data_IF_908127787540
#
_entry.id   IF_908127787540
#
_cell.length_a   1.000
_cell.length_b   1.000
_cell.length_c   1.000
_cell.angle_alpha   90.00
_cell.angle_beta   90.00
_cell.angle_gamma   90.00
#
_symmetry.space_group_name_H-M   'P 1'
#
loop_
_entity.id
_entity.type
_entity.pdbx_description
1 polymer ?
#
# COMPACT_ATOMS: atom_id res chain seq x y z
N UNK A 1 -7.95 -6.46 -13.21
CA UNK A 1 -7.54 -6.52 -11.77
C UNK A 1 -8.24 -7.00 -10.87
N UNK A 2 -7.96 -7.82 -9.74
CA UNK A 2 -9.24 -8.51 -8.70
C UNK A 2 -8.23 -8.39 -7.74
N UNK A 3 -8.37 -7.88 -6.60
CA UNK A 3 -7.47 -8.08 -5.24
C UNK A 3 -8.74 -8.00 -3.65
N UNK A 4 -8.05 -8.26 -2.45
CA UNK A 4 -8.63 -7.50 -1.35
C UNK A 4 -8.26 -6.83 -0.35
N UNK A 5 -8.91 -5.67 -0.05
CA UNK A 5 -8.30 -4.78 1.06
C UNK A 5 -9.82 -5.20 2.29
N UNK A 6 -8.78 -4.83 3.79
CA UNK A 6 -9.70 -5.27 4.80
C UNK A 6 -9.50 -3.40 5.65
N UNK A 7 -10.77 -2.99 5.29
CA UNK A 7 -10.60 -2.11 5.75
C UNK A 7 -11.26 -1.53 7.72
N UNK A 8 -10.96 -0.71 8.31
CA UNK A 8 -10.83 -0.22 9.47
C UNK A 8 -12.48 0.38 9.68
N UNK A 9 -12.75 1.07 10.73
CA UNK A 9 -14.23 2.04 10.67
C UNK A 9 -13.41 2.61 11.25
N UNK A 10 -12.75 3.56 10.82
CA UNK A 10 -11.97 4.64 11.58
C UNK A 10 -10.53 5.64 9.93
N UNK A 11 -10.54 6.44 9.69
CA UNK A 11 -9.39 7.28 9.11
C UNK A 11 -8.74 7.88 10.36
N UNK A 12 -7.19 7.86 10.21
CA UNK A 12 -6.05 8.46 10.10
C UNK A 12 -5.67 7.92 11.80
N UNK A 13 -6.23 6.83 12.28
CA UNK A 13 -5.90 6.28 13.83
C UNK A 13 -4.74 5.08 13.87
N UNK A 14 -3.63 5.67 13.88
CA UNK A 14 -2.40 5.34 14.14
C UNK A 14 -2.57 3.80 15.34
N UNK A 15 -3.03 4.15 16.44
CA UNK A 15 -3.72 2.84 17.39
C UNK A 15 -4.23 1.69 16.99
N UNK A 16 -5.22 2.35 15.55
CA UNK A 16 -5.99 1.01 15.41
C UNK A 16 -5.62 -0.21 15.17
N UNK A 17 -5.99 -1.12 15.44
CA UNK A 17 -5.30 -2.83 15.18
C UNK A 17 -6.45 -3.35 14.53
N UNK A 18 -7.65 -3.45 14.27
CA UNK A 18 -8.55 -3.96 14.02
C UNK A 18 -9.05 -3.17 12.42
N UNK A 19 -9.07 -4.18 11.62
CA UNK A 19 -9.67 -4.31 10.23
C UNK A 19 -11.14 -5.48 9.87
N UNK A 20 -12.07 -5.38 10.41
CA UNK A 20 -12.78 -6.24 10.59
C UNK A 20 -13.71 -6.15 8.59
N UNK A 21 -13.45 -5.18 8.15
CA UNK A 21 -14.38 -4.88 6.99
C UNK A 21 -13.59 -5.11 5.50
N UNK A 22 -14.01 -6.58 4.96
CA UNK A 22 -13.45 -6.74 3.69
C UNK A 22 -14.08 -6.58 2.54
N UNK A 23 -13.29 -5.62 1.42
CA UNK A 23 -13.50 -5.19 0.45
C UNK A 23 -12.65 -5.73 -0.82
N UNK A 24 -14.09 -6.47 -1.73
CA UNK A 24 -13.15 -6.57 -2.76
C UNK A 24 -13.39 -5.87 -4.16
N UNK A 25 -12.14 -5.82 -4.47
CA UNK A 25 -11.35 -4.23 -5.36
C UNK A 25 -11.37 -4.93 -6.98
N UNK A 26 -12.45 -4.80 -7.91
CA UNK A 26 -13.00 -5.31 -8.75
C UNK A 26 -12.43 -3.94 -9.94
N UNK A 27 -12.29 -2.89 -9.56
CA UNK A 27 -12.71 -1.44 -10.19
C UNK A 27 -12.33 -0.18 -9.66
N UNK A 28 -11.69 1.07 -10.19
CA UNK A 28 -11.43 1.89 -9.58
C UNK A 28 -11.87 2.69 -8.61
N UNK A 29 -13.69 2.56 -9.06
CA UNK A 29 -14.59 2.94 -7.96
C UNK A 29 -14.90 2.20 -6.10
N UNK A 30 -14.77 0.94 -6.39
CA UNK A 30 -13.83 -0.03 -5.58
C UNK A 30 -12.98 0.72 -4.36
N UNK A 31 -11.79 0.89 -5.13
CA UNK A 31 -10.63 0.90 -4.37
C UNK A 31 -10.85 2.71 -3.80
N UNK A 32 -11.31 3.55 -4.74
CA UNK A 32 -11.64 4.84 -3.70
C UNK A 32 -12.33 4.49 -2.63
N UNK A 33 -13.42 4.29 -2.73
CA UNK A 33 -14.25 3.88 -1.37
C UNK A 33 -13.50 2.84 -0.55
N UNK A 34 -12.73 2.17 -0.57
CA UNK A 34 -12.41 1.51 0.71
C UNK A 34 -11.18 2.68 1.40
N UNK A 35 -9.98 3.57 0.22
CA UNK A 35 -8.48 3.84 1.40
C UNK A 35 -9.44 5.04 1.38
N UNK A 36 -10.90 5.57 1.37
CA UNK A 36 -10.66 6.56 2.97
C UNK A 36 -11.26 6.30 4.34
N UNK A 37 -10.86 4.54 4.48
CA UNK A 37 -10.29 4.45 5.48
C UNK A 37 -9.17 4.35 5.62
N UNK A 38 -8.64 3.82 7.05
CA UNK A 38 -7.94 2.85 7.72
C UNK A 38 -7.91 1.45 6.90
N UNK A 39 -6.72 0.87 5.94
CA UNK A 39 -6.66 -0.30 5.77
C UNK A 39 -5.64 -1.24 5.09
N UNK A 40 -5.37 -2.65 5.70
CA UNK A 40 -4.25 -3.31 5.58
C UNK A 40 -4.88 -4.19 4.36
N UNK A 41 -3.52 -4.77 3.61
CA UNK A 41 -4.12 -5.95 2.44
C UNK A 41 -4.12 -7.44 2.86
N UNK A 42 -3.75 -7.82 4.19
CA UNK A 42 -4.41 -8.85 4.70
C UNK A 42 -5.20 -9.30 5.23
N UNK A 43 -6.15 -10.22 5.66
CA UNK A 43 -6.61 -10.62 6.65
C UNK A 43 -6.17 -11.62 7.74
N UNK A 44 -6.37 -11.42 8.77
CA UNK A 44 -6.13 -11.69 10.28
C UNK A 44 -6.85 -11.92 10.73
N UNK A 45 -6.79 -13.06 11.70
CA UNK A 45 -7.44 -13.72 13.00
C UNK A 45 -7.77 -12.88 13.88
N UNK A 46 -9.25 -12.80 13.63
CA UNK A 46 -9.74 -12.03 14.78
C UNK A 46 -9.64 -10.16 14.52
N UNK A 47 -9.53 -10.33 13.14
CA UNK A 47 -9.30 -9.11 12.21
C UNK A 47 -8.32 -8.14 13.19
N UNK A 48 -7.51 -8.64 14.33
CA UNK A 48 -6.45 -8.12 14.67
C UNK A 48 -4.92 -8.26 13.79
N UNK A 49 -4.71 -7.05 13.12
CA UNK A 49 -3.37 -6.73 12.84
C UNK A 49 -2.28 -6.85 13.62
N UNK A 50 -1.33 -8.58 12.85
CA UNK A 50 -0.21 -8.66 13.18
C UNK A 50 0.30 -9.45 12.43
N UNK A 51 1.08 -9.91 12.51
CA UNK A 51 2.02 -10.79 11.51
C UNK A 51 1.74 -12.36 12.33
N UNK A 52 1.73 -12.43 13.53
CA UNK A 52 1.05 -13.58 13.85
C UNK A 52 -0.19 -14.07 13.61
N UNK A 53 -0.97 -13.00 13.48
CA UNK A 53 -2.52 -13.11 12.76
C UNK A 53 -2.40 -13.31 11.84
N UNK A 54 -1.62 -13.39 10.52
CA UNK A 54 -1.81 -13.08 9.02
C UNK A 54 -2.48 -14.54 8.83
N UNK A 55 -3.52 -14.50 8.07
CA UNK A 55 -4.22 -15.48 7.43
C UNK A 55 -3.89 -15.38 5.92
N UNK A 56 -4.07 -14.45 5.47
CA UNK A 56 -4.09 -14.21 3.62
C UNK A 56 -4.20 -13.18 3.48
N UNK A 57 -3.15 -13.08 1.78
CA UNK A 57 -3.40 -11.96 1.44
C UNK A 57 -3.19 -12.06 -0.01
N UNK A 58 -3.83 -11.59 -1.25
CA UNK A 58 -4.06 -11.72 -2.70
C UNK A 58 -3.55 -10.49 -3.44
N UNK A 59 -2.72 -9.44 -2.51
CA UNK A 59 -1.74 -8.10 -3.16
C UNK A 59 -1.03 -7.86 -2.49
N UNK A 60 -0.21 -7.51 -2.77
CA UNK A 60 1.39 -6.71 -2.31
C UNK A 60 1.33 -5.32 -2.50
N UNK A 61 1.36 -4.27 -1.05
CA UNK A 61 1.29 -2.72 -1.14
C UNK A 61 2.68 -2.80 -0.33
N UNK A 62 3.20 -1.55 -1.48
CA UNK A 62 4.72 -0.90 -1.56
C UNK A 62 4.03 0.58 -1.38
N UNK A 63 5.00 0.99 -0.77
CA UNK A 63 4.83 2.65 -0.20
C UNK A 63 5.92 3.54 -0.92
N UNK A 64 5.57 4.80 -1.49
CA UNK A 64 6.83 5.30 -2.25
C UNK A 64 6.34 6.64 -1.82
N UNK A 65 7.13 6.82 -0.82
CA UNK A 65 7.13 8.51 0.09
C UNK A 65 8.09 9.47 -0.56
N UNK A 66 9.40 8.82 -1.82
CA UNK A 66 10.25 9.86 -2.50
C UNK A 66 10.98 10.18 -1.43
N UNK A 67 11.64 9.67 -0.14
CA UNK A 67 12.39 9.89 1.01
C UNK A 67 14.02 9.60 0.35
N UNK A 68 14.28 9.17 -0.73
CA UNK A 68 15.52 8.57 -1.28
C UNK A 68 16.16 9.51 -1.69
N UNK A 69 15.63 11.08 -2.34
CA UNK A 69 16.08 12.13 -2.63
C UNK A 69 15.48 13.18 -2.05
N UNK A 70 16.34 14.17 -2.17
CA UNK A 70 16.12 16.10 -2.10
C UNK A 70 15.63 16.40 -3.31
N UNK A 71 16.26 15.85 -4.62
CA UNK A 71 16.53 16.40 -5.78
C UNK A 71 14.83 15.81 -6.57
N UNK A 72 14.28 16.92 -6.75
CA UNK A 72 12.88 16.40 -8.03
C UNK A 72 12.44 15.71 -8.73
N UNK A 73 14.04 15.77 -9.63
CA UNK A 73 14.63 14.93 -10.51
C UNK A 73 14.54 13.43 -10.59
N UNK A 74 14.85 13.22 -9.31
CA UNK A 74 14.98 11.65 -8.71
C UNK A 74 13.33 11.24 -8.18
N UNK A 75 12.69 12.05 -7.95
CA UNK A 75 11.48 11.38 -8.09
C UNK A 75 10.72 10.56 -8.83
N UNK A 76 9.65 9.31 -8.03
CA UNK A 76 9.30 8.38 -8.63
C UNK A 76 7.70 9.21 -9.20
N UNK A 77 7.35 8.72 -9.95
CA UNK A 77 5.51 9.22 -10.30
C UNK A 77 4.56 8.32 -10.34
N UNK A 78 3.18 8.09 -10.21
CA UNK A 78 2.97 6.28 -11.03
C UNK A 78 2.97 6.37 -12.35
N UNK A 79 2.77 7.93 -13.43
CA UNK A 79 2.87 7.60 -14.75
C UNK A 79 4.51 7.18 -14.80
N UNK A 80 5.78 7.38 -14.52
CA UNK A 80 7.17 6.68 -14.38
C UNK A 80 6.80 5.09 -14.04
N UNK A 81 5.97 5.03 -13.23
CA UNK A 81 5.93 3.65 -12.96
C UNK A 81 5.12 2.40 -14.24
N UNK A 82 4.14 3.23 -14.56
CA UNK A 82 3.43 3.02 -15.78
C UNK A 82 4.56 2.47 -17.06
N UNK A 83 5.00 3.42 -17.23
CA UNK A 83 6.36 2.90 -18.05
C UNK A 83 6.93 1.74 -17.96
N UNK A 84 7.52 2.19 -16.14
CA UNK A 84 8.66 1.40 -16.49
C UNK A 84 8.44 -0.05 -16.39
N UNK A 85 6.73 -0.73 -15.74
CA UNK A 85 6.38 -1.68 -15.56
C UNK A 85 5.68 -2.53 -16.95
N UNK A 86 5.43 -1.71 -17.69
CA UNK A 86 4.57 -2.39 -18.60
C UNK A 86 3.18 -3.32 -18.31
N UNK A 87 3.45 -4.56 -18.70
CA UNK A 87 2.35 -5.57 -18.44
C UNK A 87 1.95 -5.61 -17.20
N UNK A 88 3.06 -5.30 -16.31
CA UNK A 88 2.51 -5.92 -14.33
C UNK A 88 1.19 -5.02 -14.33
N UNK A 89 0.59 -5.74 -13.76
CA UNK A 89 -0.98 -4.84 -13.28
C UNK A 89 -0.44 -5.01 -11.86
N UNK A 90 -1.01 -3.15 -11.85
CA UNK A 90 -0.67 -3.00 -10.68
C UNK A 90 -1.96 -1.51 -10.27
N UNK A 91 -2.21 -1.51 -9.30
CA UNK A 91 -3.11 -0.01 -8.95
C UNK A 91 -2.43 0.98 -7.82
N UNK A 92 -2.55 2.36 -7.77
CA UNK A 92 -2.00 3.71 -7.62
C UNK A 92 -3.16 4.28 -6.31
N UNK A 93 -2.84 4.74 -5.33
CA UNK A 93 -3.34 5.75 -4.67
C UNK A 93 -2.63 6.70 -4.12
N UNK A 94 -3.03 7.85 -4.02
CA UNK A 94 -2.24 8.72 -3.60
C UNK A 94 -2.38 8.70 -1.97
N UNK A 95 -0.69 9.11 -0.97
CA UNK A 95 -1.06 8.99 -0.03
C UNK A 95 -1.42 10.35 0.81
N UNK A 96 -1.94 10.23 1.84
CA UNK A 96 -2.83 11.41 2.90
C UNK A 96 -1.46 12.60 2.57
N UNK A 97 -0.28 12.32 2.65
CA UNK A 97 0.54 13.49 2.46
C UNK A 97 1.20 13.45 0.93
N UNK A 98 0.51 13.14 0.17
CA UNK A 98 1.10 13.43 -1.35
C UNK A 98 0.86 14.82 -1.70
N UNK A 99 1.87 15.20 -2.22
CA UNK A 99 2.40 16.92 -2.66
C UNK A 99 2.45 17.82 -1.44
N UNK A 100 2.15 17.14 0.11
CA UNK A 100 2.68 17.80 1.06
C UNK A 100 3.79 17.79 2.12
N UNK A 101 4.07 18.90 2.73
CA UNK A 101 5.39 18.77 3.89
C UNK A 101 5.12 17.84 4.77
N UNK A 102 6.38 16.92 5.27
CA UNK A 102 6.06 15.87 5.97
C UNK A 102 7.60 15.97 6.79
N UNK A 103 7.15 16.51 7.80
CA UNK A 103 8.85 16.57 8.87
C UNK A 103 9.43 17.23 7.90
N UNK A 104 11.06 17.36 8.17
CA UNK A 104 12.22 17.76 7.17
C UNK A 104 12.00 17.75 6.01
N UNK A 105 11.09 16.82 5.27
CA UNK A 105 10.82 16.61 3.84
C UNK A 105 10.03 17.16 3.17
N UNK A 106 10.62 17.96 2.00
CA UNK A 106 9.58 18.80 1.22
C UNK A 106 8.33 18.32 0.75
N UNK A 107 7.05 18.93 -0.02
CA UNK A 107 6.50 18.89 -0.56
C UNK A 107 6.66 17.90 -1.87
N UNK A 108 6.36 16.61 -1.98
CA UNK A 108 6.34 15.73 -2.92
C UNK A 108 5.49 14.96 -2.91
N UNK A 109 5.73 13.72 -4.35
CA UNK A 109 5.03 12.73 -4.32
C UNK A 109 5.37 11.79 -3.92
N UNK A 110 3.61 11.49 -2.92
CA UNK A 110 3.65 10.05 -2.14
C UNK A 110 2.31 9.25 -2.38
N UNK A 111 2.60 7.86 -2.53
CA UNK A 111 1.77 7.41 -3.15
C UNK A 111 1.88 5.54 -2.85
N UNK A 112 0.98 5.12 -2.69
CA UNK A 112 0.86 3.64 -2.40
C UNK A 112 0.48 2.86 -3.70
N UNK A 113 1.07 1.86 -4.16
CA UNK A 113 0.93 0.57 -4.91
C UNK A 113 0.73 -0.81 -4.64
N UNK A 114 -0.62 -1.28 -5.21
CA UNK A 114 -0.56 -2.67 -4.83
C UNK A 114 -0.37 -3.33 -6.07
N UNK A 115 0.02 -4.71 -6.06
CA UNK A 115 0.37 -5.19 -6.78
C UNK A 115 -0.47 -6.91 -6.70
N UNK A 116 -1.59 -6.42 -6.99
CA UNK A 116 -2.43 -7.90 -7.06
C UNK A 116 -1.64 -9.47 -7.16
N UNK A 117 -1.43 -10.13 -6.26
CA UNK A 117 -1.15 -12.09 -6.57
C UNK A 117 -1.82 -13.09 -6.26
N UNK A 118 -0.91 -14.11 -6.55
CA UNK A 118 -1.86 -15.48 -6.03
C UNK A 118 -1.57 -15.14 -4.40
N UNK A 119 -2.75 -15.93 -4.05
CA UNK A 119 -2.92 -15.66 -2.56
C UNK A 119 -2.04 -16.48 -1.57
N UNK A 120 -1.47 -16.04 -0.94
CA UNK A 120 -0.48 -15.96 0.57
C UNK A 120 -0.74 -15.92 1.23
N UNK A 121 -0.63 -17.40 1.85
CA UNK A 121 -1.12 -18.14 3.48
C UNK A 121 -0.11 -17.62 5.06
N UNK A 122 0.73 -17.23 4.13
CA UNK A 122 2.19 -17.31 5.06
C UNK A 122 2.59 -15.13 5.08
N UNK A 123 2.94 -15.13 6.32
CA UNK A 123 3.45 -14.02 6.30
C UNK A 123 4.86 -13.47 5.99
N UNK A 124 5.98 -14.49 5.96
CA UNK A 124 7.25 -14.65 6.63
C UNK A 124 7.41 -14.86 4.43
N UNK A 125 6.52 -15.63 3.59
CA UNK A 125 6.58 -15.54 2.29
C UNK A 125 5.98 -13.91 1.95
N UNK A 126 4.70 -13.27 2.67
CA UNK A 126 4.44 -12.26 1.71
C UNK A 126 5.58 -11.14 2.08
N UNK A 127 6.12 -10.97 2.89
CA UNK A 127 7.22 -10.02 3.14
C UNK A 127 8.39 -10.62 2.90
N UNK A 128 8.78 -12.08 2.71
CA UNK A 128 10.07 -12.05 1.32
C UNK A 128 9.71 -11.44 -0.44
N UNK A 129 8.38 -11.65 -0.57
CA UNK A 129 7.76 -10.66 -1.99
C UNK A 129 8.15 -9.49 -1.76
N UNK A 130 7.33 -8.73 -0.47
CA UNK A 130 8.00 -7.54 -0.68
C UNK A 130 9.28 -6.86 -0.54
N UNK A 131 10.66 -7.72 0.21
CA UNK A 131 11.62 -7.36 0.34
C UNK A 131 11.98 -7.69 -1.28
N UNK A 132 11.90 -8.75 -2.18
CA UNK A 132 12.26 -8.99 -3.11
C UNK A 132 11.56 -7.60 -4.27
N UNK A 133 10.64 -7.22 -4.42
CA UNK A 133 9.98 -5.99 -5.21
C UNK A 133 11.13 -4.97 -4.66
N UNK A 134 10.97 -4.77 -3.19
CA UNK A 134 12.07 -3.42 -3.13
C UNK A 134 13.36 -3.88 -3.19
N UNK A 135 13.97 -4.57 -3.45
CA UNK A 135 15.51 -4.93 -3.95
C UNK A 135 15.54 -4.59 -5.77
N UNK A 136 14.45 -4.91 -6.36
CA UNK A 136 14.22 -4.69 -7.88
C UNK A 136 14.17 -3.18 -8.26
N UNK A 137 13.23 -2.87 -7.17
CA UNK A 137 12.54 -1.13 -7.42
C UNK A 137 12.74 -0.31 -5.95
N UNK A 138 14.30 0.00 -5.23
CA UNK A 138 14.63 0.45 -4.47
C UNK A 138 14.04 1.95 -3.73
N UNK A 139 13.28 2.28 -4.49
CA UNK A 139 12.97 3.30 -4.22
C UNK A 139 11.56 3.51 -3.54
N UNK A 140 11.15 2.31 -3.26
CA UNK A 140 9.82 1.94 -2.12
C UNK A 140 10.39 1.79 -0.88
N UNK A 141 9.72 2.22 0.00
CA UNK A 141 10.26 2.46 1.36
C UNK A 141 10.69 1.26 1.88
N UNK A 142 11.71 1.26 2.49
CA UNK A 142 12.15 -0.07 2.82
C UNK A 142 12.14 -0.27 4.43
N UNK A 143 11.09 0.75 5.41
CA UNK A 143 10.67 0.81 6.53
C UNK A 143 8.86 0.59 6.48
N UNK A 144 8.47 0.29 5.01
CA UNK A 144 7.66 -0.54 4.83
C UNK A 144 7.11 -1.65 4.65
N UNK A 145 8.37 -2.48 4.66
CA UNK A 145 8.20 -4.35 4.07
C UNK A 145 7.77 -4.98 5.07
N UNK A 146 7.51 -4.64 6.13
CA UNK A 146 6.24 -5.70 7.14
C UNK A 146 4.88 -6.64 6.97
N UNK A 147 4.86 -7.44 7.32
CA UNK A 147 3.15 -8.48 6.30
C UNK A 147 2.03 -7.66 6.88
N UNK A 148 1.89 -7.31 8.25
CA UNK A 148 1.09 -6.38 9.05
C UNK A 148 0.89 -4.71 8.40
N UNK A 149 1.53 -4.26 7.37
CA UNK A 149 1.58 -2.85 7.22
C UNK A 149 0.15 -2.49 6.76
N UNK A 150 -0.16 -1.40 7.70
CA UNK A 150 -1.67 -0.83 7.32
C UNK A 150 -1.13 0.80 6.72
N UNK A 151 -2.01 1.15 6.26
CA UNK A 151 -2.23 2.30 5.19
C UNK A 151 -3.10 3.38 5.69
N UNK A 152 -3.02 4.34 5.70
CA UNK A 152 -4.01 5.34 6.24
C UNK A 152 -5.13 5.80 5.35
N UNK A 153 -6.00 5.82 5.92
CA UNK A 153 -6.96 6.10 5.06
C UNK A 153 -7.22 7.89 4.46
N UNK A 154 -7.48 8.02 2.67
CA UNK A 154 -7.57 9.63 2.81
C UNK A 154 -8.62 9.35 1.32
N UNK A 155 -9.37 10.48 1.68
CA UNK A 155 -9.68 10.89 -0.23
C UNK A 155 -8.68 10.79 -1.10
N UNK A 156 -8.58 9.82 -2.31
CA UNK A 156 -7.44 9.84 -2.94
C UNK A 156 -7.86 9.50 -4.52
N UNK A 157 -7.52 9.87 -5.35
CA UNK A 157 -7.76 9.63 -6.67
C UNK A 157 -6.22 8.33 -6.96
N UNK A 158 -7.48 7.55 -7.74
CA UNK A 158 -6.48 6.51 -8.06
C UNK A 158 -6.04 6.15 -9.90
N UNK A 159 -4.95 5.56 -9.92
CA UNK A 159 -4.25 5.16 -11.37
C UNK A 159 -4.16 4.18 -11.48
#
# INVERSE_FOLDING_TARGET
MKFTLYTANCTGNEKNVLYPNQKVITSEADLKKAVVYDHVCAQYENFARSDANFLLSDVVPMDCDNDHSDDPKDWITPEMLMNSLGDVAFAVTYSRHHMLAKGNKSARPRFHVFFPTAPCKDATMHKAVKNQIHKELPFFDGNALDASRFLFGCPSDVV
#
